data_IF_929886041131
#
_entry.id   IF_929886041131
#
_cell.length_a   1.000
_cell.length_b   1.000
_cell.length_c   1.000
_cell.angle_alpha   90.00
_cell.angle_beta   90.00
_cell.angle_gamma   90.00
#
_symmetry.space_group_name_H-M   'P 1'
#
loop_
_entity.id
_entity.type
_entity.pdbx_description
1 polymer ?
#
# COMPACT_ATOMS: atom_id res chain seq x y z
N UNK A 1 -6.05 -58.28 -21.07
CA UNK A 1 -5.37 -57.88 -20.09
C UNK A 1 -5.60 -57.21 -18.71
N UNK A 2 -4.05 -58.14 -18.16
CA UNK A 2 -4.50 -57.56 -16.66
C UNK A 2 -4.49 -56.11 -16.12
N UNK A 3 -5.00 -55.74 -15.31
CA UNK A 3 -4.83 -54.45 -14.74
C UNK A 3 -3.96 -54.38 -13.90
N UNK A 4 -2.91 -53.17 -13.66
CA UNK A 4 -1.72 -53.33 -12.93
C UNK A 4 -2.18 -53.12 -11.48
N UNK A 5 -1.56 -54.17 -10.34
CA UNK A 5 -2.58 -53.70 -8.88
C UNK A 5 -2.44 -52.54 -8.40
N UNK A 6 -3.55 -51.91 -7.91
CA UNK A 6 -3.81 -51.10 -7.09
C UNK A 6 -2.57 -50.30 -6.52
N UNK A 7 -1.34 -51.39 -6.12
CA UNK A 7 -0.61 -50.70 -4.80
C UNK A 7 0.65 -50.49 -6.12
N UNK A 8 0.48 -50.53 -7.30
CA UNK A 8 1.96 -49.49 -8.05
C UNK A 8 1.38 -48.45 -8.60
N UNK A 9 -0.35 -48.24 -8.99
CA UNK A 9 -0.68 -47.12 -8.83
C UNK A 9 -0.41 -45.82 -8.18
N UNK A 10 -0.57 -46.64 -6.32
CA UNK A 10 -0.53 -46.03 -5.11
C UNK A 10 1.03 -45.46 -5.46
N UNK A 11 2.02 -46.21 -5.49
CA UNK A 11 3.20 -46.02 -5.53
C UNK A 11 4.10 -45.02 -6.57
N UNK A 12 3.63 -44.74 -7.33
CA UNK A 12 3.71 -43.88 -8.88
C UNK A 12 3.23 -43.07 -8.23
N UNK A 13 2.07 -42.63 -7.54
CA UNK A 13 1.58 -41.39 -7.20
C UNK A 13 2.29 -40.97 -6.19
N UNK A 14 2.99 -41.92 -5.04
CA UNK A 14 3.83 -41.53 -3.97
C UNK A 14 4.84 -41.05 -4.90
N UNK A 15 5.43 -41.81 -6.10
CA UNK A 15 6.73 -41.39 -6.56
C UNK A 15 6.88 -39.64 -7.25
N UNK A 16 5.82 -39.32 -7.66
CA UNK A 16 4.80 -38.47 -8.43
C UNK A 16 5.39 -37.05 -7.49
N UNK A 17 4.49 -37.54 -6.65
CA UNK A 17 5.05 -36.71 -5.24
C UNK A 17 6.14 -36.19 -4.78
N UNK A 18 6.52 -36.98 -4.61
CA UNK A 18 8.38 -36.83 -4.44
C UNK A 18 9.25 -36.23 -5.29
N UNK A 19 8.59 -35.74 -6.64
CA UNK A 19 9.07 -35.50 -8.07
C UNK A 19 8.81 -34.34 -7.78
N UNK A 20 7.43 -33.69 -7.47
CA UNK A 20 6.93 -32.69 -7.39
C UNK A 20 7.86 -31.02 -7.84
N UNK A 21 8.39 -30.55 -8.48
CA UNK A 21 9.03 -29.29 -8.48
C UNK A 21 8.55 -28.31 -6.51
N UNK A 22 9.40 -28.86 -6.15
CA UNK A 22 9.33 -27.74 -4.78
C UNK A 22 10.30 -26.79 -4.96
N UNK A 23 9.06 -25.81 -5.42
CA UNK A 23 9.30 -24.16 -5.76
C UNK A 23 10.54 -23.59 -4.64
N UNK A 24 11.97 -23.37 -4.95
CA UNK A 24 12.55 -23.23 -4.35
C UNK A 24 12.32 -21.54 -2.97
N UNK A 25 12.80 -22.30 -2.14
CA UNK A 25 12.43 -21.60 -1.03
C UNK A 25 12.50 -20.37 -1.47
N UNK A 26 13.37 -19.80 -1.50
CA UNK A 26 13.75 -18.12 -2.14
C UNK A 26 12.91 -17.43 -2.84
N UNK A 27 12.42 -18.35 -4.41
CA UNK A 27 11.48 -17.72 -5.04
C UNK A 27 9.67 -17.66 -3.89
N UNK A 28 9.43 -18.50 -3.24
CA UNK A 28 8.36 -18.95 -2.48
C UNK A 28 8.76 -17.12 -1.71
N UNK A 29 9.62 -17.00 -1.00
CA UNK A 29 9.61 -15.75 -0.12
C UNK A 29 9.31 -14.39 -1.32
N UNK A 30 10.05 -14.58 -2.58
CA UNK A 30 10.05 -13.56 -3.21
C UNK A 30 7.99 -13.09 -3.64
N UNK A 31 7.64 -14.45 -3.85
CA UNK A 31 6.67 -14.03 -4.39
C UNK A 31 5.37 -13.86 -3.12
N UNK A 32 5.77 -13.92 -1.96
CA UNK A 32 4.93 -13.66 -0.86
C UNK A 32 5.17 -12.34 -0.61
N UNK A 33 6.70 -11.58 -0.28
CA UNK A 33 7.11 -10.17 -0.34
C UNK A 33 6.45 -9.36 -1.79
N UNK A 34 5.88 -9.94 -2.76
CA UNK A 34 5.39 -9.59 -3.90
C UNK A 34 3.96 -9.43 -3.52
N UNK A 35 3.31 -10.30 -3.51
CA UNK A 35 1.77 -10.16 -2.83
C UNK A 35 1.48 -9.56 -1.50
N UNK A 36 2.76 -9.26 -0.44
CA UNK A 36 1.95 -8.56 0.48
C UNK A 36 2.22 -6.91 -0.06
N UNK A 37 3.41 -6.77 -0.66
CA UNK A 37 4.01 -5.12 -1.49
C UNK A 37 2.64 -4.69 -2.42
N UNK A 38 2.05 -5.12 -3.49
CA UNK A 38 0.79 -5.12 -4.41
C UNK A 38 -0.33 -3.91 -2.99
N UNK A 39 -0.77 -4.71 -2.12
CA UNK A 39 -1.71 -3.92 -1.49
C UNK A 39 -1.23 -2.58 -1.23
N UNK A 40 -0.17 -2.39 -0.56
CA UNK A 40 0.43 -1.12 -0.81
C UNK A 40 0.73 -0.02 -1.32
N UNK A 41 1.05 -0.81 -2.52
CA UNK A 41 1.28 0.08 -4.10
C UNK A 41 -0.02 0.37 -4.28
N UNK A 42 -1.21 -0.84 -4.37
CA UNK A 42 -2.87 -0.10 -4.56
C UNK A 42 -2.98 1.27 -4.14
N UNK A 43 -3.32 1.24 -2.23
CA UNK A 43 -3.59 2.35 -1.89
C UNK A 43 -2.86 3.60 -2.13
N UNK A 44 -1.84 4.02 -1.84
CA UNK A 44 -0.61 4.69 -2.15
C UNK A 44 -0.95 5.45 -3.24
N UNK A 45 -1.16 4.36 -4.44
CA UNK A 45 -1.35 4.75 -6.09
C UNK A 45 -2.65 5.63 -5.90
N UNK A 46 -3.94 4.65 -5.32
CA UNK A 46 -5.27 5.54 -5.50
C UNK A 46 -5.39 6.68 -4.70
N UNK A 47 -4.61 6.64 -3.68
CA UNK A 47 -4.30 8.29 -2.53
C UNK A 47 -3.51 9.22 -3.86
N UNK A 48 -2.87 9.08 -4.44
CA UNK A 48 -2.18 10.07 -5.81
C UNK A 48 -3.19 10.62 -7.02
N UNK A 49 -3.84 9.06 -7.35
CA UNK A 49 -4.38 9.32 -8.89
C UNK A 49 -5.71 10.20 -8.20
N UNK A 50 -6.67 10.29 -6.83
CA UNK A 50 -7.26 10.98 -6.81
C UNK A 50 -6.89 12.47 -6.82
N UNK A 51 -5.81 12.59 -5.89
CA UNK A 51 -4.80 13.83 -5.89
C UNK A 51 -4.96 14.48 -7.34
N UNK A 52 -3.90 13.73 -8.06
CA UNK A 52 -3.93 14.28 -9.33
C UNK A 52 -4.85 14.42 -10.41
N UNK A 53 -5.76 13.57 -10.80
CA UNK A 53 -6.58 13.34 -11.47
C UNK A 53 -8.33 13.85 -11.36
N UNK A 54 -8.34 13.92 -10.33
CA UNK A 54 -9.64 14.43 -9.45
C UNK A 54 -9.69 15.42 -8.28
N UNK A 55 -8.88 16.04 -8.61
CA UNK A 55 -8.27 17.55 -8.30
C UNK A 55 -8.50 17.27 -6.37
N UNK A 56 -8.48 16.22 -5.88
CA UNK A 56 -8.61 16.35 -4.63
C UNK A 56 -7.83 16.72 -3.71
N UNK A 57 -7.69 17.98 -2.88
CA UNK A 57 -6.81 18.43 -1.74
C UNK A 57 -6.20 17.63 -0.80
N UNK A 58 -4.95 17.70 -0.45
CA UNK A 58 -4.75 16.83 0.69
C UNK A 58 -5.53 17.29 1.87
N UNK A 59 -5.51 16.36 2.79
CA UNK A 59 -6.62 17.03 3.84
C UNK A 59 -5.45 17.36 4.67
N UNK A 60 -5.50 18.44 5.19
CA UNK A 60 -4.99 19.64 6.13
C UNK A 60 -5.62 19.91 7.08
N UNK A 61 -4.64 19.81 8.48
CA UNK A 61 -5.37 20.46 9.54
C UNK A 61 -6.04 21.30 9.84
N UNK A 62 -7.39 21.11 9.67
CA UNK A 62 -8.00 23.11 10.07
C UNK A 62 -8.42 23.54 11.22
N UNK A 63 -8.05 22.35 12.70
CA UNK A 63 -8.49 23.16 13.84
C UNK A 63 -7.48 21.71 14.93
N UNK A 64 -7.85 22.37 15.71
CA UNK A 64 -7.72 20.88 17.33
C UNK A 64 -8.85 20.86 17.89
N UNK A 65 -8.54 20.10 19.00
CA UNK A 65 -10.19 19.83 20.00
C UNK A 65 -9.46 20.17 20.92
N UNK A 66 -10.49 21.62 21.66
CA UNK A 66 -9.66 21.99 23.18
C UNK A 66 -10.41 21.08 24.24
N UNK A 67 -9.16 21.40 25.31
CA UNK A 67 -9.34 20.37 26.61
C UNK A 67 -10.66 20.84 26.80
N UNK A 68 -11.42 21.37 27.08
CA UNK A 68 -13.01 21.79 27.40
C UNK A 68 -13.93 20.92 25.85
N UNK A 69 -13.35 20.66 25.12
CA UNK A 69 -14.33 19.50 24.29
C UNK A 69 -14.55 20.16 22.80
N UNK A 70 -14.15 21.83 22.56
CA UNK A 70 -15.01 22.55 21.57
C UNK A 70 -13.55 22.60 20.52
N UNK A 71 -14.36 22.51 19.12
CA UNK A 71 -13.27 22.45 18.28
C UNK A 71 -13.07 24.23 18.02
N UNK A 72 -11.98 24.09 18.01
CA UNK A 72 -10.97 25.51 17.99
C UNK A 72 -10.15 25.31 16.15
N UNK A 73 -10.67 26.34 15.52
CA UNK A 73 -10.49 26.19 13.80
C UNK A 73 -9.15 27.28 14.34
N UNK A 74 -8.43 26.89 13.57
CA UNK A 74 -6.96 27.64 12.80
C UNK A 74 -7.22 28.61 12.38
N UNK A 75 -6.64 29.73 12.12
CA UNK A 75 -6.04 30.99 11.34
C UNK A 75 -5.37 30.04 9.91
N UNK A 76 -5.79 30.56 8.50
CA UNK A 76 -4.93 30.85 7.52
C UNK A 76 -2.86 30.39 7.51
N UNK A 77 -2.79 31.73 8.65
CA UNK A 77 -1.23 31.46 8.81
C UNK A 77 -1.20 30.42 9.73
N UNK A 78 -2.01 29.98 10.95
CA UNK A 78 -1.40 28.64 11.68
C UNK A 78 -1.60 27.52 10.88
N UNK A 79 -2.17 27.33 9.73
CA UNK A 79 -2.70 26.25 8.83
C UNK A 79 -1.29 26.47 7.98
N UNK A 80 -0.55 27.23 7.92
CA UNK A 80 0.39 27.13 7.07
C UNK A 80 1.55 26.76 7.91
N UNK A 81 1.76 27.14 8.75
CA UNK A 81 2.51 27.40 9.81
C UNK A 81 3.10 25.63 10.52
N UNK A 82 1.68 24.82 10.46
CA UNK A 82 1.10 23.87 11.03
C UNK A 82 1.76 22.57 9.96
N UNK A 83 1.25 23.03 8.60
CA UNK A 83 1.63 22.56 7.25
C UNK A 83 3.09 22.04 7.24
N UNK A 84 3.86 23.25 7.51
CA UNK A 84 5.50 23.56 7.46
C UNK A 84 6.56 22.62 8.66
N UNK A 85 5.53 22.47 9.81
CA UNK A 85 5.87 21.56 11.00
C UNK A 85 5.57 20.26 10.81
N UNK A 86 4.52 19.80 9.82
CA UNK A 86 4.22 18.27 9.52
C UNK A 86 5.91 17.53 8.93
N UNK A 87 5.87 16.93 9.23
CA UNK A 87 6.86 15.41 8.93
C UNK A 87 6.93 15.11 7.35
N UNK A 88 5.81 15.18 6.64
CA UNK A 88 5.69 15.22 5.71
C UNK A 88 5.89 16.11 4.89
N UNK A 89 5.88 17.32 4.77
CA UNK A 89 6.27 18.75 4.15
C UNK A 89 8.28 18.57 4.43
N UNK A 90 8.36 18.66 6.00
CA UNK A 90 9.97 18.46 5.95
C UNK A 90 10.80 17.25 5.14
N UNK A 91 10.29 16.39 4.37
CA UNK A 91 10.80 15.08 3.71
C UNK A 91 10.55 15.55 2.44
N UNK A 92 9.43 16.00 1.82
CA UNK A 92 8.54 16.25 0.80
C UNK A 92 9.09 17.39 0.21
N UNK A 93 8.89 18.61 0.76
CA UNK A 93 8.80 20.15 0.98
C UNK A 93 7.74 20.52 0.61
N UNK A 94 7.68 21.60 0.38
CA UNK A 94 6.10 22.41 0.17
C UNK A 94 5.85 21.98 -1.10
N UNK A 95 4.62 21.94 -1.25
CA UNK A 95 3.99 21.71 -2.47
C UNK A 95 3.61 22.43 -3.70
N UNK A 96 4.03 23.39 -3.56
CA UNK A 96 3.78 24.71 -4.18
C UNK A 96 3.94 24.92 -5.39
N UNK A 97 4.03 23.58 -6.05
CA UNK A 97 4.13 23.85 -7.43
C UNK A 97 3.04 23.33 -8.10
N UNK A 98 1.97 22.53 -7.25
CA UNK A 98 0.82 21.88 -7.73
C UNK A 98 -0.27 23.25 -7.89
N UNK A 99 -0.13 23.97 -6.94
CA UNK A 99 -0.54 25.01 -7.85
C UNK A 99 -0.87 25.85 -8.53
N UNK A 100 0.20 26.17 -9.19
CA UNK A 100 0.67 26.12 -10.58
C UNK A 100 -0.36 26.14 -12.42
N UNK A 101 -0.41 24.63 -12.05
CA UNK A 101 -0.83 23.77 -12.68
C UNK A 101 -2.39 24.12 -12.74
N UNK A 102 -3.05 24.96 -12.30
CA UNK A 102 -4.55 25.42 -11.64
C UNK A 102 -4.89 26.75 -12.66
N UNK A 103 -4.34 26.51 -13.68
CA UNK A 103 -4.53 27.75 -14.33
C UNK A 103 -5.36 27.75 -15.78
#
# INVERSE_FOLDING_TARGET
MARPPLSAAAAAAKQAQKTAPKIDPNKQRSIHLILLGIPLMVVSSYGLYKRLIMGQEKRRQVGEMTPDGQLRMFNEEEIIEREKESYFTRIFGSESWTSSIRK
#
